data_IF_823990934280
#
_entry.id   IF_823990934280
#
_cell.length_a   1.000
_cell.length_b   1.000
_cell.length_c   1.000
_cell.angle_alpha   90.00
_cell.angle_beta   90.00
_cell.angle_gamma   90.00
#
_symmetry.space_group_name_H-M   'P 1'
#
loop_
_entity.id
_entity.type
_entity.pdbx_description
1 polymer ?
#
# COMPACT_ATOMS: atom_id res chain seq x y z
N UNK A 1 -1.51 -26.24 -52.01
CA UNK A 1 -2.00 -24.75 -51.49
C UNK A 1 -1.06 -24.37 -50.24
N UNK A 2 -0.51 -22.98 -50.45
CA UNK A 2 -0.07 -22.42 -49.83
C UNK A 2 -0.88 -21.13 -48.79
N UNK A 3 -0.92 -21.83 -47.71
CA UNK A 3 -1.80 -21.27 -46.39
C UNK A 3 -1.10 -19.56 -46.54
N UNK A 4 -1.89 -18.88 -46.74
CA UNK A 4 -1.90 -17.35 -46.59
C UNK A 4 -2.09 -16.58 -45.33
N UNK A 5 -1.23 -15.84 -44.85
CA UNK A 5 -0.93 -14.96 -43.41
C UNK A 5 -2.61 -15.05 -42.91
N UNK A 6 -3.83 -14.42 -43.81
CA UNK A 6 -4.61 -13.69 -43.24
C UNK A 6 -5.79 -14.59 -43.02
N UNK A 7 -5.66 -16.40 -43.70
CA UNK A 7 -6.23 -17.08 -43.15
C UNK A 7 -6.77 -17.72 -42.22
N UNK A 8 -6.43 -17.04 -41.08
CA UNK A 8 -7.07 -18.10 -39.83
C UNK A 8 -8.68 -17.47 -39.41
N UNK A 9 -8.65 -19.17 -39.28
CA UNK A 9 -10.16 -18.78 -38.78
C UNK A 9 -10.63 -18.79 -37.36
N UNK A 10 -12.10 -18.24 -37.30
CA UNK A 10 -12.46 -17.97 -35.59
C UNK A 10 -12.07 -19.26 -34.49
N UNK A 11 -12.21 -20.47 -35.11
CA UNK A 11 -11.64 -21.47 -34.29
C UNK A 11 -10.43 -21.34 -33.98
N UNK A 12 -9.24 -21.41 -34.96
CA UNK A 12 -7.93 -21.15 -35.10
C UNK A 12 -7.64 -20.03 -33.84
N UNK A 13 -8.17 -19.06 -33.44
CA UNK A 13 -7.98 -18.10 -32.68
C UNK A 13 -8.73 -19.10 -31.50
N UNK A 14 -9.66 -19.33 -30.79
CA UNK A 14 -10.30 -20.46 -30.24
C UNK A 14 -9.56 -21.38 -29.39
N UNK A 15 -8.73 -21.73 -31.06
CA UNK A 15 -7.80 -22.87 -30.02
C UNK A 15 -6.56 -22.43 -29.18
N UNK A 16 -6.02 -21.38 -29.86
CA UNK A 16 -4.54 -20.51 -29.41
C UNK A 16 -5.55 -19.89 -27.73
N UNK A 17 -6.36 -19.31 -27.82
CA UNK A 17 -6.88 -18.90 -27.00
C UNK A 17 -7.06 -19.89 -26.18
N UNK A 18 -7.21 -20.99 -26.07
CA UNK A 18 -7.55 -22.02 -24.92
C UNK A 18 -6.23 -22.53 -24.45
N UNK A 19 -5.32 -22.28 -25.27
CA UNK A 19 -4.03 -22.82 -25.17
C UNK A 19 -3.02 -22.21 -23.85
N UNK A 20 -3.66 -20.87 -24.36
CA UNK A 20 -3.38 -19.33 -23.28
C UNK A 20 -4.33 -19.39 -21.85
N UNK A 21 -5.20 -19.56 -22.03
CA UNK A 21 -6.64 -19.91 -20.68
C UNK A 21 -6.07 -20.95 -19.68
N UNK A 22 -5.53 -22.08 -20.53
CA UNK A 22 -4.77 -23.44 -19.21
C UNK A 22 -3.55 -22.69 -18.83
N UNK A 23 -2.73 -22.22 -19.45
CA UNK A 23 -1.85 -21.09 -18.79
C UNK A 23 -1.87 -20.19 -17.44
N UNK A 24 -3.21 -19.61 -17.14
CA UNK A 24 -3.26 -18.72 -15.76
C UNK A 24 -3.50 -19.58 -14.38
N UNK A 25 -2.22 -20.00 -14.36
CA UNK A 25 -2.13 -19.98 -13.12
C UNK A 25 -2.46 -19.39 -11.80
N UNK A 26 -3.67 -20.01 -10.62
CA UNK A 26 -4.03 -19.27 -9.78
C UNK A 26 -2.98 -18.14 -9.80
N UNK A 27 -3.51 -16.78 -9.85
CA UNK A 27 -3.07 -15.32 -9.27
C UNK A 27 -2.53 -15.36 -7.98
N UNK A 28 -0.93 -15.24 -7.88
CA UNK A 28 -0.65 -14.64 -6.02
C UNK A 28 -1.48 -14.45 -5.60
N UNK A 29 -2.20 -13.70 -5.91
CA UNK A 29 -3.25 -12.77 -4.52
C UNK A 29 -4.54 -13.90 -3.99
N UNK A 30 -4.86 -15.17 -4.90
CA UNK A 30 -5.90 -15.61 -4.64
C UNK A 30 -5.05 -17.08 -3.51
N UNK A 31 -3.92 -17.52 -3.61
CA UNK A 31 -3.30 -17.99 -2.77
C UNK A 31 -2.53 -17.61 -1.52
N UNK A 32 -2.24 -16.09 -1.51
CA UNK A 32 -1.88 -15.69 -0.49
C UNK A 32 -3.51 -15.34 0.44
N UNK A 33 -4.25 -15.06 0.03
CA UNK A 33 -5.77 -14.98 0.82
C UNK A 33 -6.00 -15.84 1.46
N UNK A 34 -6.03 -17.31 0.91
CA UNK A 34 -6.04 -18.36 1.34
C UNK A 34 -5.37 -18.89 2.32
N UNK A 35 -4.06 -19.15 2.11
CA UNK A 35 -2.57 -19.30 2.82
C UNK A 35 -2.85 -18.60 4.27
N UNK A 36 -3.42 -17.10 4.04
CA UNK A 36 -3.93 -16.54 4.88
C UNK A 36 -4.67 -16.81 5.66
N UNK A 37 -5.80 -17.04 5.50
CA UNK A 37 -7.35 -17.81 6.24
C UNK A 37 -6.83 -19.06 6.60
N UNK A 38 -5.98 -20.02 6.24
CA UNK A 38 -5.39 -21.77 6.38
C UNK A 38 -4.53 -21.42 7.85
N UNK A 39 -3.59 -20.39 7.74
CA UNK A 39 -3.05 -19.76 9.15
C UNK A 39 -3.87 -19.37 10.30
N UNK A 40 -4.86 -18.35 10.28
CA UNK A 40 -5.46 -18.18 11.38
C UNK A 40 -6.40 -19.51 12.04
N UNK A 41 -6.74 -20.50 10.92
CA UNK A 41 -7.39 -21.49 11.69
C UNK A 41 -6.66 -22.96 12.42
N UNK A 42 -5.05 -22.74 11.94
CA UNK A 42 -4.46 -23.71 12.39
C UNK A 42 -3.63 -23.24 14.03
N UNK A 43 -3.79 -21.66 13.99
CA UNK A 43 -3.00 -20.82 15.27
C UNK A 43 -4.20 -21.14 16.39
N UNK A 44 -5.86 -21.42 15.58
CA UNK A 44 -6.65 -21.62 16.76
C UNK A 44 -6.99 -22.56 17.90
N UNK A 45 -5.77 -23.56 18.03
CA UNK A 45 -5.79 -24.60 18.74
C UNK A 45 -4.48 -24.53 19.75
N UNK A 46 -4.82 -24.02 20.72
CA UNK A 46 -4.19 -22.83 21.68
C UNK A 46 -3.68 -23.62 22.90
N UNK A 47 -2.69 -23.94 22.94
CA UNK A 47 -1.41 -24.16 24.05
C UNK A 47 -0.84 -22.91 24.67
N UNK A 48 -1.70 -22.31 25.78
CA UNK A 48 -0.88 -21.34 26.84
C UNK A 48 -0.16 -21.79 27.38
N UNK A 49 1.13 -21.79 27.27
CA UNK A 49 1.98 -21.44 28.16
C UNK A 49 1.80 -20.09 29.56
N UNK A 50 1.77 -20.41 30.63
CA UNK A 50 1.81 -19.95 32.61
C UNK A 50 1.87 -18.23 32.55
N UNK A 51 2.74 -18.27 31.46
CA UNK A 51 3.52 -16.71 31.42
C UNK A 51 2.75 -15.52 30.10
N UNK A 52 1.82 -15.22 30.39
CA UNK A 52 0.89 -14.35 29.03
C UNK A 52 0.62 -13.22 29.48
N UNK A 53 1.45 -12.87 30.61
CA UNK A 53 1.78 -11.28 30.95
C UNK A 53 2.78 -10.11 30.32
N UNK A 54 3.68 -10.22 29.72
CA UNK A 54 4.37 -9.93 29.15
C UNK A 54 3.41 -8.72 28.10
N UNK A 55 3.03 -7.89 27.95
CA UNK A 55 1.80 -7.23 27.69
C UNK A 55 2.83 -6.27 26.03
N UNK A 56 2.98 -7.16 25.17
CA UNK A 56 4.11 -6.37 23.82
C UNK A 56 3.17 -5.60 23.24
N UNK A 57 3.25 -4.67 23.37
CA UNK A 57 2.66 -3.12 22.73
C UNK A 57 2.80 -3.03 20.87
N UNK A 58 2.26 -3.86 20.16
CA UNK A 58 2.97 -4.14 18.98
C UNK A 58 2.29 -3.07 18.07
N UNK A 59 1.50 -2.69 18.71
CA UNK A 59 1.14 -1.13 17.33
C UNK A 59 1.90 0.18 17.62
N UNK A 60 2.39 0.12 19.33
CA UNK A 60 3.63 1.28 19.65
C UNK A 60 5.09 1.13 18.92
N UNK A 61 5.54 0.10 19.05
CA UNK A 61 7.02 -0.29 18.73
C UNK A 61 7.29 -1.92 18.37
N UNK A 62 7.13 -2.60 16.79
CA UNK A 62 7.70 -3.31 16.35
C UNK A 62 9.10 -3.31 16.67
N UNK A 63 9.24 -4.38 16.96
CA UNK A 63 11.20 -5.03 17.79
C UNK A 63 11.81 -4.54 16.27
N UNK A 64 11.60 -5.17 14.78
CA UNK A 64 11.67 -4.93 13.80
C UNK A 64 11.79 -3.59 13.34
N UNK A 65 11.64 -2.01 13.32
CA UNK A 65 12.11 -1.20 12.71
C UNK A 65 12.98 0.06 14.02
N UNK A 66 13.26 -0.54 15.17
CA UNK A 66 13.54 0.36 16.33
C UNK A 66 15.60 0.28 16.05
N UNK A 67 15.93 0.43 14.59
CA UNK A 67 17.71 0.32 14.54
C UNK A 67 17.94 1.79 14.25
N UNK A 68 17.03 3.14 13.94
CA UNK A 68 17.62 4.21 13.53
C UNK A 68 16.49 4.95 14.68
N UNK A 69 17.10 6.33 14.98
CA UNK A 69 16.51 7.19 15.96
C UNK A 69 15.45 8.33 14.96
N UNK A 70 15.34 7.95 13.94
CA UNK A 70 14.62 8.69 12.65
C UNK A 70 13.39 7.56 11.89
N UNK A 71 12.45 8.57 11.99
CA UNK A 71 10.95 8.12 11.41
C UNK A 71 11.64 8.09 9.84
N UNK A 72 10.87 7.16 9.21
CA UNK A 72 10.69 7.10 7.81
C UNK A 72 10.15 8.14 7.04
N UNK A 73 9.58 9.11 7.40
CA UNK A 73 9.19 10.48 7.12
C UNK A 73 9.67 11.40 6.78
N UNK A 74 10.80 10.69 7.84
CA UNK A 74 12.02 12.10 7.62
C UNK A 74 12.98 11.54 7.25
N UNK A 75 13.31 10.89 6.19
CA UNK A 75 14.23 9.54 5.63
C UNK A 75 13.76 10.65 4.30
N UNK A 76 12.03 10.55 3.85
CA UNK A 76 11.67 10.61 2.88
C UNK A 76 11.55 12.09 2.62
N UNK A 77 11.29 12.63 3.53
CA UNK A 77 12.07 14.34 3.78
C UNK A 77 13.21 14.55 2.80
N UNK A 78 14.53 13.92 3.47
CA UNK A 78 16.02 14.44 3.24
C UNK A 78 16.46 14.01 1.86
N UNK A 79 15.29 12.96 1.21
CA UNK A 79 15.48 12.23 -0.22
C UNK A 79 15.29 12.78 -1.48
N UNK A 80 13.74 13.77 -1.26
CA UNK A 80 13.21 14.25 -1.91
C UNK A 80 13.38 15.55 -2.41
N UNK A 81 13.20 16.26 -3.67
CA UNK A 81 13.38 17.74 -3.79
C UNK A 81 12.50 18.37 -2.97
N UNK A 82 11.99 19.74 -2.72
CA UNK A 82 11.61 20.41 -2.00
C UNK A 82 10.02 20.05 -2.73
N UNK A 83 9.97 20.17 -4.04
CA UNK A 83 8.35 20.47 -4.73
C UNK A 83 7.78 19.28 -4.44
N UNK A 84 9.65 17.99 -4.77
CA UNK A 84 8.80 16.70 -4.89
C UNK A 84 8.05 16.33 -3.20
N UNK A 85 8.89 16.91 -2.06
CA UNK A 85 8.17 16.48 -1.06
C UNK A 85 6.59 16.80 -0.75
N UNK A 86 6.53 18.72 -1.44
CA UNK A 86 5.37 18.64 -1.37
C UNK A 86 4.33 18.61 -1.96
N UNK A 87 4.51 18.20 -3.41
CA UNK A 87 4.10 16.75 -3.99
C UNK A 87 3.64 15.59 -3.58
N UNK A 88 3.89 14.89 -2.57
CA UNK A 88 4.59 13.79 -1.47
C UNK A 88 2.71 14.25 -0.69
N UNK A 89 3.24 15.12 0.01
CA UNK A 89 2.31 15.36 1.22
C UNK A 89 0.80 15.86 0.64
N UNK A 90 0.61 16.52 -0.77
CA UNK A 90 -0.64 16.39 -1.06
C UNK A 90 -1.02 15.16 -1.47
N UNK A 91 -0.38 14.53 -2.38
CA UNK A 91 -1.09 13.52 -2.83
C UNK A 91 -1.48 12.72 -1.53
N UNK A 92 -0.59 12.81 -0.52
CA UNK A 92 -1.30 11.72 0.65
C UNK A 92 -2.49 12.17 1.20
N UNK A 93 -2.68 13.48 1.23
CA UNK A 93 -3.78 14.06 2.24
C UNK A 93 -5.24 14.18 1.64
N UNK A 94 -4.85 14.35 -0.18
CA UNK A 94 -5.76 13.90 -1.04
C UNK A 94 -6.46 12.57 -0.66
N UNK A 95 -5.45 11.43 -1.13
CA UNK A 95 -5.34 9.93 -0.98
C UNK A 95 -6.80 9.62 -0.42
N UNK A 96 -5.88 10.16 1.47
CA UNK A 96 -7.10 9.59 2.95
C UNK A 96 -7.99 10.43 2.36
N UNK A 97 -8.67 11.89 1.89
CA UNK A 97 -10.05 12.82 2.08
C UNK A 97 -10.82 12.09 0.95
N UNK A 98 -10.05 11.43 -0.20
CA UNK A 98 -10.65 10.19 -1.58
C UNK A 98 -11.29 9.17 -0.57
N UNK A 99 -10.62 8.69 0.07
CA UNK A 99 -11.29 6.91 0.42
C UNK A 99 -11.57 6.96 1.87
N UNK A 100 -12.25 8.35 2.37
CA UNK A 100 -12.70 8.25 3.92
C UNK A 100 -13.90 8.02 3.74
N UNK A 101 -15.05 8.12 3.18
CA UNK A 101 -16.30 7.94 2.91
C UNK A 101 -16.68 6.22 3.34
N UNK A 102 -15.48 5.48 2.27
CA UNK A 102 -15.96 4.32 2.11
C UNK A 102 -14.92 2.86 2.56
N UNK A 103 -13.96 3.44 3.43
CA UNK A 103 -13.00 2.42 4.05
C UNK A 103 -12.66 2.91 5.31
N UNK A 104 -11.98 3.84 6.04
CA UNK A 104 -12.00 4.14 7.42
C UNK A 104 -12.28 5.29 8.23
N UNK A 105 -13.44 6.25 7.69
CA UNK A 105 -13.89 7.41 8.03
C UNK A 105 -12.90 8.49 8.44
N UNK A 106 -13.54 8.79 9.82
CA UNK A 106 -12.83 10.14 10.55
C UNK A 106 -10.88 9.40 10.85
N UNK A 107 -10.63 8.45 10.59
CA UNK A 107 -9.27 7.87 10.71
C UNK A 107 -8.76 8.34 9.81
N UNK A 108 -9.23 8.14 8.44
CA UNK A 108 -8.55 8.98 7.22
C UNK A 108 -8.43 10.24 7.12
N UNK A 109 -9.74 11.03 7.89
CA UNK A 109 -9.72 12.16 7.95
C UNK A 109 -8.58 12.67 8.78
N UNK A 110 -8.24 12.34 9.84
CA UNK A 110 -7.32 12.79 11.10
C UNK A 110 -5.89 12.50 10.42
N UNK A 111 -5.28 11.19 8.97
CA UNK A 111 -4.24 11.49 8.46
C UNK A 111 -4.51 12.20 7.52
N UNK A 112 -5.50 12.50 7.30
CA UNK A 112 -5.24 13.58 5.98
C UNK A 112 -4.72 15.16 6.47
N UNK A 113 -5.32 15.36 7.36
CA UNK A 113 -5.26 16.93 8.25
C UNK A 113 -3.75 16.32 9.30
N UNK A 114 -3.21 15.13 9.37
CA UNK A 114 -1.78 15.64 9.99
C UNK A 114 -0.79 15.47 8.86
N UNK A 115 -1.24 15.55 7.53
CA UNK A 115 -0.38 15.59 6.23
C UNK A 115 -0.31 16.87 5.56
N UNK A 116 -1.37 17.75 6.03
CA UNK A 116 -1.70 19.28 5.65
C UNK A 116 -1.27 20.06 6.82
N UNK A 117 -1.24 19.88 7.88
CA UNK A 117 -0.34 19.88 9.09
C UNK A 117 1.08 20.39 8.99
N UNK A 118 2.03 19.29 8.16
CA UNK A 118 3.28 19.12 7.79
C UNK A 118 3.21 19.62 6.68
N UNK A 119 2.59 19.91 6.04
CA UNK A 119 2.93 20.88 4.58
C UNK A 119 2.93 22.17 4.88
N UNK A 120 1.86 22.79 6.17
CA UNK A 120 2.10 23.79 6.29
C UNK A 120 3.33 24.38 6.92
N UNK A 121 3.42 23.44 7.80
CA UNK A 121 4.83 23.54 8.68
C UNK A 121 6.17 23.54 7.81
N UNK A 122 6.12 22.69 6.48
CA UNK A 122 7.32 22.45 5.77
C UNK A 122 7.38 23.94 4.61
N UNK A 123 6.19 24.44 4.35
CA UNK A 123 5.85 25.64 3.61
C UNK A 123 6.28 26.49 4.51
N UNK A 124 5.95 27.14 5.65
CA UNK A 124 6.33 28.13 6.88
C UNK A 124 7.67 28.25 6.54
N UNK A 125 8.71 27.07 7.15
CA UNK A 125 10.12 26.82 7.47
C UNK A 125 10.61 26.91 6.06
N UNK A 126 10.11 26.97 4.78
CA UNK A 126 11.13 27.07 3.10
C UNK A 126 10.49 28.26 2.95
N UNK A 127 9.64 29.21 3.29
CA UNK A 127 9.14 30.31 2.98
C UNK A 127 8.54 30.15 1.39
N UNK A 128 8.23 28.82 1.09
CA UNK A 128 8.19 28.71 -0.29
C UNK A 128 6.65 29.64 -0.74
N UNK A 129 5.63 29.97 0.05
CA UNK A 129 4.81 30.95 -0.06
C UNK A 129 5.32 32.54 -0.18
N UNK A 130 6.30 32.73 -1.34
CA UNK A 130 6.25 33.97 -2.01
C UNK A 130 5.01 34.67 -1.73
N UNK A 131 5.33 36.25 -1.27
CA UNK A 131 5.24 37.17 -1.28
C UNK A 131 3.62 37.38 -2.18
N UNK A 132 2.68 37.76 -1.53
CA UNK A 132 1.33 38.06 -2.70
C UNK A 132 1.47 39.39 -3.05
N UNK A 133 2.03 39.06 -4.37
CA UNK A 133 1.68 40.06 -5.33
C UNK A 133 0.68 41.14 -5.20
#
# INVERSE_FOLDING_TARGET
MTKRLNDATPDEWDEVSRKWEVKQSKTDGEEYREARKRQKIVRGTMYKPEDYNKQYNNVHSPAHYNQGQTECIDAIEAMLSQEEYIGYLRGNSMKYRWRFRYKNGFEDLNKAEWYEKRLVKFMEDHNVLGQKR
#
